data_IF_023615727514
#
_entry.id   IF_023615727514
#
_cell.length_a   1.000
_cell.length_b   1.000
_cell.length_c   1.000
_cell.angle_alpha   90.00
_cell.angle_beta   90.00
_cell.angle_gamma   90.00
#
_symmetry.space_group_name_H-M   'P 1'
#
loop_
_entity.id
_entity.type
_entity.pdbx_description
1 polymer ?
#
# COMPACT_ATOMS: atom_id res chain seq x y z
N UNK A 1 42.73 8.68 23.74
CA UNK A 1 41.72 8.99 23.83
C UNK A 1 41.12 9.46 22.63
N UNK A 2 39.79 8.71 22.15
CA UNK A 2 38.53 8.39 22.78
C UNK A 2 37.91 7.35 21.89
N UNK A 3 37.58 6.45 22.06
CA UNK A 3 37.12 5.18 21.33
C UNK A 3 35.73 5.61 21.83
N UNK A 4 34.75 6.07 20.73
CA UNK A 4 33.31 6.19 20.13
C UNK A 4 32.78 4.75 20.23
N UNK A 5 31.75 5.04 21.00
CA UNK A 5 31.13 3.75 21.71
C UNK A 5 30.05 4.31 20.93
N UNK A 6 29.59 3.84 19.19
CA UNK A 6 28.79 3.64 18.12
C UNK A 6 27.61 2.72 19.13
N UNK A 7 26.38 2.99 19.66
CA UNK A 7 25.12 2.50 19.91
C UNK A 7 24.59 2.06 19.29
N UNK A 8 24.70 0.81 18.86
CA UNK A 8 24.02 -0.57 18.16
C UNK A 8 22.85 0.08 18.99
N UNK A 9 21.50 0.26 17.50
CA UNK A 9 20.34 0.74 17.78
C UNK A 9 19.68 -0.50 17.58
N UNK A 10 19.41 -0.93 18.29
CA UNK A 10 18.58 -2.34 18.09
C UNK A 10 17.01 -2.27 17.34
N UNK A 11 17.77 -3.22 15.98
CA UNK A 11 16.17 -2.96 14.81
C UNK A 11 15.07 -3.48 15.62
N UNK A 12 14.51 -2.84 15.66
CA UNK A 12 13.11 -3.11 16.07
C UNK A 12 12.50 -3.69 14.97
N UNK A 13 12.06 -4.88 15.37
CA UNK A 13 11.71 -5.40 13.75
C UNK A 13 10.09 -5.58 14.06
N UNK A 14 9.92 -4.71 13.40
CA UNK A 14 7.91 -4.44 13.38
C UNK A 14 7.78 -5.20 13.09
N UNK A 15 6.57 -6.04 14.17
CA UNK A 15 5.32 -7.02 14.10
C UNK A 15 4.23 -6.54 13.81
N UNK A 16 3.75 -7.21 12.98
CA UNK A 16 2.77 -7.10 12.13
C UNK A 16 1.44 -8.28 12.43
N UNK A 17 0.37 -8.21 13.28
CA UNK A 17 -1.17 -9.42 13.31
C UNK A 17 -1.44 -8.79 12.32
N UNK A 18 -1.49 -9.97 10.85
CA UNK A 18 -2.32 -9.81 9.85
C UNK A 18 -3.54 -10.09 10.18
N UNK A 19 -4.96 -9.28 10.14
CA UNK A 19 -5.80 -9.54 9.75
C UNK A 19 -7.43 -9.68 8.90
N UNK A 20 -6.45 -9.27 7.47
CA UNK A 20 -6.77 -9.72 5.88
C UNK A 20 -6.12 -9.89 5.18
N UNK A 21 -6.25 -10.74 4.14
CA UNK A 21 -5.37 -11.30 2.92
C UNK A 21 -6.80 -11.32 1.92
N UNK A 22 -6.05 -10.73 0.60
CA UNK A 22 -7.36 -10.51 -0.56
C UNK A 22 -6.38 -10.90 -1.76
N UNK A 23 -6.91 -10.22 -2.79
CA UNK A 23 -6.05 -10.56 -4.10
C UNK A 23 -6.87 -9.05 -4.71
N UNK A 24 -5.68 -8.85 -5.77
CA UNK A 24 -6.14 -7.27 -6.74
C UNK A 24 -5.49 -7.48 -8.41
N UNK A 25 -6.50 -7.53 -9.04
CA UNK A 25 -5.90 -7.45 -10.61
C UNK A 25 -4.98 -6.22 -10.72
N UNK A 26 -4.34 -6.71 -11.96
CA UNK A 26 -3.02 -5.62 -11.84
C UNK A 26 -3.66 -4.77 -13.21
N UNK A 27 -3.33 -3.35 -13.15
CA UNK A 27 -4.18 -2.10 -14.01
C UNK A 27 -3.97 -2.25 -15.25
N UNK A 28 -2.63 -3.13 -15.75
CA UNK A 28 -1.90 -3.31 -17.22
C UNK A 28 -3.27 -4.47 -17.45
N UNK A 29 -4.01 -4.02 -18.45
CA UNK A 29 -5.19 -5.35 -18.97
C UNK A 29 -3.56 -6.54 -19.86
N UNK A 30 -2.64 -6.24 -19.99
CA UNK A 30 -1.72 -6.95 -20.69
C UNK A 30 -0.97 -7.89 -19.71
N UNK A 31 -1.17 -7.32 -18.28
CA UNK A 31 -0.15 -8.07 -17.08
C UNK A 31 -1.31 -9.23 -16.51
N UNK A 32 -0.91 -10.51 -16.59
CA UNK A 32 -1.93 -11.47 -16.34
C UNK A 32 -1.21 -11.96 -14.81
N UNK A 33 -2.05 -12.50 -14.13
CA UNK A 33 -2.54 -12.89 -12.54
C UNK A 33 -2.46 -12.58 -11.65
N UNK A 34 -3.09 -12.26 -10.22
CA UNK A 34 -3.31 -11.61 -9.50
C UNK A 34 -1.86 -11.09 -8.82
N UNK A 35 -1.86 -9.76 -7.53
CA UNK A 35 -1.29 -9.53 -6.41
C UNK A 35 -1.95 -10.04 -5.18
N UNK A 36 -1.46 -10.88 -3.98
CA UNK A 36 -1.44 -11.24 -3.16
C UNK A 36 -1.19 -9.86 -2.26
N UNK A 37 -2.35 -9.49 -1.86
CA UNK A 37 -1.93 -8.55 -0.32
C UNK A 37 -2.50 -8.91 1.22
N UNK A 38 -1.94 -8.35 1.80
CA UNK A 38 -2.52 -8.44 3.50
C UNK A 38 -2.54 -6.96 4.13
N UNK A 39 -3.47 -6.50 5.17
CA UNK A 39 -3.67 -5.75 6.10
C UNK A 39 -3.19 -6.33 7.25
N UNK A 40 -2.47 -5.35 8.03
CA UNK A 40 -1.80 -6.03 8.91
C UNK A 40 -1.83 -4.56 10.12
N UNK A 41 -2.28 -5.00 11.23
CA UNK A 41 -2.12 -4.30 12.83
C UNK A 41 -0.91 -4.33 12.97
N UNK A 42 0.07 -3.00 13.24
CA UNK A 42 1.38 -3.23 13.63
C UNK A 42 1.32 -3.35 15.44
N UNK A 43 1.98 -4.42 15.64
CA UNK A 43 2.12 -4.74 17.42
C UNK A 43 2.07 -3.98 18.58
N UNK A 44 3.13 -2.78 18.66
CA UNK A 44 3.35 -2.17 19.45
C UNK A 44 2.54 -0.63 19.33
N UNK A 45 2.21 -0.10 18.26
CA UNK A 45 1.69 1.20 17.94
C UNK A 45 0.07 0.74 17.33
N UNK A 46 -0.36 -0.08 17.08
CA UNK A 46 -1.27 -0.18 16.49
C UNK A 46 -2.13 -0.18 15.04
N UNK A 47 -0.88 1.00 14.73
CA UNK A 47 -1.04 1.09 13.07
C UNK A 47 -1.49 0.32 12.12
N UNK A 48 -2.24 0.79 11.00
CA UNK A 48 -2.59 0.01 10.09
C UNK A 48 -1.67 -0.09 9.21
N UNK A 49 -1.27 -0.98 8.10
CA UNK A 49 -0.73 -1.15 6.93
C UNK A 49 -1.18 -1.95 5.99
N UNK A 50 -0.17 -2.13 4.86
CA UNK A 50 -0.77 -2.83 3.83
C UNK A 50 0.44 -3.30 2.90
N UNK A 51 0.57 -4.80 2.70
CA UNK A 51 1.86 -5.53 2.44
C UNK A 51 1.77 -6.38 1.07
N UNK A 52 2.33 -6.24 0.01
CA UNK A 52 2.41 -7.24 -1.38
C UNK A 52 2.69 -8.48 -0.53
N UNK A 53 2.24 -9.75 -0.79
CA UNK A 53 2.73 -10.85 -0.60
C UNK A 53 3.28 -11.89 -1.93
N UNK A 54 2.50 -11.55 -3.02
CA UNK A 54 2.55 -12.12 -4.10
C UNK A 54 2.25 -11.33 -5.33
N UNK A 55 3.37 -11.43 -6.19
CA UNK A 55 2.93 -11.30 -7.42
C UNK A 55 2.68 -12.20 -8.79
N UNK A 56 1.71 -12.57 -8.79
CA UNK A 56 1.22 -14.11 -9.90
C UNK A 56 2.04 -13.49 -10.87
N UNK A 57 2.24 -14.51 -11.82
CA UNK A 57 3.61 -14.74 -12.66
C UNK A 57 4.94 -14.46 -12.14
N UNK A 58 4.90 -14.19 -11.04
CA UNK A 58 6.54 -14.10 -10.70
C UNK A 58 6.90 -12.20 -10.90
N UNK A 59 8.25 -11.73 -11.00
CA UNK A 59 9.00 -10.46 -11.34
C UNK A 59 9.16 -9.98 -9.74
N UNK A 60 9.92 -8.78 -9.82
CA UNK A 60 10.35 -8.22 -8.74
C UNK A 60 9.12 -7.43 -7.90
N UNK A 61 8.97 -6.95 -6.84
CA UNK A 61 8.14 -6.52 -5.99
C UNK A 61 8.66 -5.87 -4.30
N UNK A 62 7.58 -5.17 -3.98
CA UNK A 62 8.26 -4.98 -2.56
C UNK A 62 7.31 -5.69 -1.86
N UNK A 63 7.78 -6.61 -0.33
CA UNK A 63 6.95 -6.83 0.66
C UNK A 63 6.66 -5.51 2.06
N UNK A 64 7.35 -4.63 1.29
CA UNK A 64 7.40 -3.80 2.88
C UNK A 64 5.81 -3.32 3.36
N UNK A 65 5.77 -2.98 4.21
CA UNK A 65 4.57 -2.67 4.82
C UNK A 65 4.66 -0.95 4.43
N UNK A 66 3.03 -0.68 4.06
CA UNK A 66 3.03 0.62 3.86
C UNK A 66 2.08 1.16 4.75
N UNK A 67 1.97 1.95 5.86
CA UNK A 67 1.48 2.68 6.37
C UNK A 67 -0.38 3.38 5.33
N UNK A 68 -1.09 2.60 6.05
CA UNK A 68 -2.32 3.45 5.48
C UNK A 68 -2.48 4.79 5.70
N UNK A 69 -1.53 5.53 6.94
CA UNK A 69 -2.11 6.89 7.38
C UNK A 69 -0.87 7.46 5.83
N UNK A 70 0.01 6.87 5.63
CA UNK A 70 1.10 7.49 4.71
C UNK A 70 0.16 7.16 3.06
N UNK A 71 -0.48 6.50 2.88
CA UNK A 71 -1.04 6.43 1.75
C UNK A 71 -2.22 7.51 1.84
N UNK A 72 -2.70 7.61 2.83
CA UNK A 72 -4.01 8.99 3.30
C UNK A 72 -3.25 10.20 3.03
N UNK A 73 -2.19 10.65 3.39
CA UNK A 73 -1.42 11.98 3.44
C UNK A 73 -1.06 11.72 1.70
N UNK A 74 -0.70 11.08 0.99
CA UNK A 74 -0.78 11.07 -0.53
C UNK A 74 -1.94 11.71 -1.25
N UNK A 75 -2.86 10.80 -0.76
CA UNK A 75 -3.99 10.82 -1.20
C UNK A 75 -4.91 12.26 -1.21
N UNK A 76 -4.55 12.53 0.32
CA UNK A 76 -5.00 14.42 0.56
C UNK A 76 -4.95 15.28 -0.52
N UNK A 77 -3.80 14.93 -1.19
CA UNK A 77 -2.63 15.92 -2.09
C UNK A 77 -3.15 15.91 -3.25
N UNK A 78 -4.47 15.13 -3.74
CA UNK A 78 -4.48 14.66 -4.93
C UNK A 78 -6.19 15.09 -5.48
N UNK A 79 -6.18 16.17 -5.81
CA UNK A 79 -7.89 17.12 -5.75
C UNK A 79 -8.02 16.20 -7.01
N UNK A 80 -7.48 15.77 -8.05
CA UNK A 80 -8.06 15.73 -9.40
C UNK A 80 -7.15 14.53 -9.89
N UNK A 81 -7.06 14.06 -11.00
CA UNK A 81 -6.75 12.86 -11.91
C UNK A 81 -5.14 12.68 -11.73
N UNK A 82 -4.66 11.39 -10.75
CA UNK A 82 -3.44 11.34 -10.95
C UNK A 82 -2.71 10.21 -11.27
N UNK A 83 -1.21 10.12 -11.97
CA UNK A 83 -0.55 8.76 -11.82
C UNK A 83 -0.41 7.97 -10.67
N UNK A 84 -0.04 6.72 -11.00
CA UNK A 84 0.59 6.03 -9.77
C UNK A 84 2.14 6.46 -9.35
N UNK A 85 2.66 6.92 -9.59
CA UNK A 85 3.93 7.82 -9.47
C UNK A 85 4.37 7.57 -8.02
N UNK A 86 2.60 9.26 -7.85
CA UNK A 86 2.78 9.65 -6.88
C UNK A 86 2.74 8.70 -5.13
N UNK A 87 3.05 7.52 -5.16
CA UNK A 87 3.52 6.49 -4.47
C UNK A 87 4.20 6.18 -4.37
N UNK A 88 5.33 6.48 -5.09
CA UNK A 88 7.11 6.13 -5.04
C UNK A 88 7.57 6.19 -3.74
N UNK A 89 7.44 7.30 -3.08
CA UNK A 89 7.91 7.69 -1.99
C UNK A 89 7.93 7.38 -0.72
N UNK A 90 6.65 6.07 -0.73
CA UNK A 90 6.33 5.28 0.56
C UNK A 90 6.94 4.04 -0.11
N UNK A 91 7.63 3.63 -0.87
CA UNK A 91 8.54 2.34 -1.41
C UNK A 91 10.34 2.53 -0.70
N UNK A 92 11.09 1.81 -0.21
CA UNK A 92 12.17 2.26 -0.37
C UNK A 92 13.55 1.25 -1.23
N UNK A 93 12.27 0.59 -1.44
CA UNK A 93 13.13 -0.75 -2.22
C UNK A 93 12.23 -1.59 -3.22
N UNK A 94 12.74 -2.14 -4.15
CA UNK A 94 12.11 -3.10 -5.25
C UNK A 94 12.21 -2.77 -6.31
N UNK A 95 10.75 -3.53 -7.17
CA UNK A 95 10.31 -2.98 -8.34
C UNK A 95 10.23 -1.49 -8.50
N UNK A 96 10.29 -1.27 -9.30
CA UNK A 96 10.37 0.66 -9.91
C UNK A 96 8.43 0.16 -10.36
N UNK A 97 7.84 -0.53 -10.56
CA UNK A 97 6.05 -0.88 -10.38
C UNK A 97 5.56 -0.75 -9.26
N UNK A 98 6.19 -0.78 -8.04
CA UNK A 98 5.43 -1.03 -6.37
C UNK A 98 4.57 0.28 -6.55
N UNK A 99 4.43 1.26 -7.05
CA UNK A 99 3.52 2.61 -6.90
C UNK A 99 2.66 2.14 -7.97
N UNK A 100 2.27 1.25 -8.69
CA UNK A 100 1.87 0.54 -10.18
C UNK A 100 0.92 -0.42 -9.30
N UNK A 101 1.22 -1.85 -8.23
CA UNK A 101 0.54 -2.46 -7.66
C UNK A 101 0.20 -2.03 -6.62
N UNK A 102 0.26 -1.11 -5.61
CA UNK A 102 -0.06 -0.39 -4.38
C UNK A 102 -1.62 0.03 -5.15
N UNK A 103 -1.44 0.99 -6.43
CA UNK A 103 -2.38 1.70 -6.95
C UNK A 103 -3.26 0.74 -7.58
N UNK A 104 -2.86 -0.54 -7.68
CA UNK A 104 -3.83 -1.47 -8.31
C UNK A 104 -4.37 -2.15 -6.74
N UNK A 105 -3.96 -2.65 -5.82
CA UNK A 105 -4.91 -3.28 -4.91
C UNK A 105 -5.50 -1.88 -4.33
N UNK A 106 -5.11 -0.53 -4.10
CA UNK A 106 -6.00 0.37 -3.64
C UNK A 106 -7.26 0.27 -4.63
N UNK A 107 -7.30 -0.30 -5.77
CA UNK A 107 -8.17 -0.20 -6.82
C UNK A 107 -8.99 -1.37 -6.48
N UNK A 108 -8.67 -2.58 -5.93
CA UNK A 108 -9.85 -3.52 -5.75
C UNK A 108 -10.95 -3.32 -4.85
N UNK A 109 -12.17 -3.84 -5.30
CA UNK A 109 -13.07 -3.98 -4.70
C UNK A 109 -13.12 -3.93 -3.20
N UNK A 110 -11.94 -4.69 -2.83
CA UNK A 110 -12.04 -4.68 -1.06
C UNK A 110 -11.55 -3.60 -0.16
N UNK A 111 -10.44 -2.91 -1.00
CA UNK A 111 -9.91 -1.80 -0.51
C UNK A 111 -10.80 -0.85 -1.03
N UNK A 112 -11.16 -0.83 -2.36
CA UNK A 112 -12.17 0.24 -2.96
C UNK A 112 -11.33 2.19 -2.58
N UNK A 113 -10.31 2.65 -2.38
CA UNK A 113 -9.97 3.62 -2.10
C UNK A 113 -9.80 4.53 -3.44
N UNK A 114 -9.47 4.28 -4.32
CA UNK A 114 -9.49 4.88 -5.90
C UNK A 114 -9.85 4.11 -7.02
N UNK A 115 -10.29 4.92 -8.23
CA UNK A 115 -10.55 4.14 -9.48
C UNK A 115 -9.89 4.86 -10.47
N UNK A 116 -10.50 3.94 -11.79
CA UNK A 116 -9.55 4.27 -13.03
C UNK A 116 -10.21 5.79 -13.13
N UNK A 117 -9.26 6.65 -13.97
CA UNK A 117 -10.09 8.03 -14.65
C UNK A 117 -10.46 7.61 -15.59
N UNK A 118 -11.79 7.83 -15.91
CA UNK A 118 -12.88 7.45 -17.45
C UNK A 118 -12.25 8.07 -18.54
N UNK A 119 -10.99 8.67 -18.86
CA UNK A 119 -10.62 8.84 -20.11
C UNK A 119 -9.30 8.24 -20.22
N UNK A 120 -8.40 7.75 -19.09
CA UNK A 120 -7.14 7.26 -18.83
C UNK A 120 -6.83 6.29 -17.81
N UNK A 121 -7.20 5.17 -18.51
CA UNK A 121 -6.90 3.81 -17.40
C UNK A 121 -5.84 3.73 -16.98
N UNK A 122 -4.71 4.56 -16.72
CA UNK A 122 -3.74 4.20 -15.88
C UNK A 122 -3.30 5.50 -15.23
N UNK A 123 -4.11 6.33 -15.31
CA UNK A 123 -4.57 7.42 -14.26
C UNK A 123 -5.57 7.37 -13.36
N UNK A 124 -5.80 7.36 -12.12
CA UNK A 124 -6.26 7.30 -10.62
C UNK A 124 -7.22 8.57 -10.17
N UNK A 125 -8.20 8.25 -9.69
CA UNK A 125 -9.50 9.26 -8.93
C UNK A 125 -9.55 8.85 -7.80
N UNK A 126 -9.46 9.70 -6.27
CA UNK A 126 -10.47 8.99 -5.20
C UNK A 126 -11.40 9.22 -5.65
N UNK A 127 -12.26 7.94 -4.91
CA UNK A 127 -13.63 7.85 -4.64
C UNK A 127 -14.06 9.07 -4.08
N UNK A 128 -15.49 9.59 -4.39
CA UNK A 128 -16.29 10.89 -3.39
C UNK A 128 -16.19 10.16 -1.79
N UNK A 129 -16.38 9.31 -1.62
CA UNK A 129 -16.27 8.55 -0.20
C UNK A 129 -14.97 8.06 0.50
N UNK A 130 -13.77 8.19 -0.27
CA UNK A 130 -12.29 7.36 -0.22
C UNK A 130 -12.66 7.64 1.37
N UNK A 131 -12.12 8.68 2.09
CA UNK A 131 -12.00 8.99 3.33
C UNK A 131 -13.26 7.77 4.51
N UNK A 132 -14.18 7.60 4.08
CA UNK A 132 -15.13 7.24 4.63
C UNK A 132 -14.95 5.75 5.16
N UNK A 133 -14.56 5.64 3.34
CA UNK A 133 -14.09 3.99 2.89
C UNK A 133 -12.61 3.50 3.78
N UNK A 134 -11.62 4.36 3.96
CA UNK A 134 -10.49 3.89 5.04
C UNK A 134 -11.03 3.97 6.43
N UNK A 135 -12.23 4.99 6.93
CA UNK A 135 -12.14 4.19 8.47
C UNK A 135 -13.40 3.30 8.38
N UNK A 136 -13.39 2.62 7.26
CA UNK A 136 -14.52 1.32 6.94
C UNK A 136 -13.13 0.17 7.07
N UNK A 137 -12.20 0.57 6.89
CA UNK A 137 -10.95 -0.37 6.65
C UNK A 137 -10.18 -0.33 7.98
N UNK A 138 -10.10 0.58 8.85
CA UNK A 138 -9.82 0.62 10.15
C UNK A 138 -10.25 -0.39 11.36
N UNK A 139 -12.09 -0.34 10.82
CA UNK A 139 -12.99 -1.09 11.70
C UNK A 139 -12.62 -2.26 11.32
N UNK A 140 -12.55 -3.06 10.22
CA UNK A 140 -12.02 -4.32 9.88
C UNK A 140 -10.79 -5.13 10.76
N UNK A 141 -10.07 -4.13 11.72
CA UNK A 141 -9.03 -4.47 12.83
C UNK A 141 -9.22 -5.04 13.66
N UNK A 142 -10.95 -5.06 13.81
CA UNK A 142 -11.23 -5.30 15.65
C UNK A 142 -12.14 -6.19 15.99
N UNK A 143 -12.27 -6.61 14.95
CA UNK A 143 -13.24 -8.17 14.76
C UNK A 143 -12.26 -8.94 14.62
#
# INVERSE_FOLDING_TARGET
MSKKKVATEAAVTESYTVFYSGDAEKISPHSKGLLTYELGKEDETGSLALRLTANGEGGLFSREWIALDAIHAILEQQPDSFPSRVFRPLFGQGSTNNAGFLAAVLRSPDICLIEADSSRLFMHRCYADWQHRMTQLAALSQD
#
